data_IF_675407821308
#
_entry.id   IF_675407821308
#
_cell.length_a   1.000
_cell.length_b   1.000
_cell.length_c   1.000
_cell.angle_alpha   90.00
_cell.angle_beta   90.00
_cell.angle_gamma   90.00
#
_symmetry.space_group_name_H-M   'P 1'
#
loop_
_entity.id
_entity.type
_entity.pdbx_description
1 polymer ?
#
# COMPACT_ATOMS: atom_id res chain seq x y z
N UNK A 1 14.53 -12.02 -32.60
CA UNK A 1 13.34 -11.05 -32.00
C UNK A 1 13.66 -11.28 -30.78
N UNK A 2 14.42 -10.33 -30.01
CA UNK A 2 14.45 -10.26 -28.02
C UNK A 2 12.84 -10.38 -27.83
N UNK A 3 12.80 -11.26 -27.25
CA UNK A 3 11.21 -10.92 -26.00
C UNK A 3 11.50 -9.81 -25.23
N UNK A 4 10.48 -8.59 -25.90
CA UNK A 4 10.80 -7.27 -24.65
C UNK A 4 10.25 -7.56 -23.52
N UNK A 5 11.05 -7.78 -22.33
CA UNK A 5 10.79 -8.18 -21.24
C UNK A 5 10.08 -6.70 -20.38
N UNK A 6 9.45 -6.40 -21.23
CA UNK A 6 8.39 -5.32 -20.66
C UNK A 6 6.96 -5.92 -20.42
N UNK A 7 6.12 -5.73 -18.97
CA UNK A 7 5.40 -5.93 -18.60
C UNK A 7 3.89 -6.05 -20.06
N UNK A 8 3.02 -6.88 -20.15
CA UNK A 8 1.97 -6.15 -21.09
C UNK A 8 1.26 -5.03 -20.64
N UNK A 9 1.00 -4.20 -21.79
CA UNK A 9 0.28 -2.78 -20.97
C UNK A 9 -0.72 -2.64 -20.39
N UNK A 10 -1.80 -3.83 -20.30
CA UNK A 10 -2.95 -4.16 -19.11
C UNK A 10 -1.96 -4.31 -17.93
N UNK A 11 -0.77 -4.76 -17.50
CA UNK A 11 -0.13 -4.50 -16.03
C UNK A 11 -0.62 -3.22 -15.35
N UNK A 12 0.36 -2.43 -16.14
CA UNK A 12 0.19 -1.31 -16.35
C UNK A 12 -1.38 -0.26 -16.17
N UNK A 13 -1.94 -0.61 -16.57
CA UNK A 13 -3.39 -0.24 -16.52
C UNK A 13 -4.04 -1.16 -15.24
N UNK A 14 -3.64 -2.15 -14.94
CA UNK A 14 -4.53 -2.69 -13.56
C UNK A 14 -3.87 -2.43 -12.50
N UNK A 15 -2.65 -2.32 -11.97
CA UNK A 15 -2.13 -1.46 -11.27
C UNK A 15 -2.04 -0.51 -10.86
N UNK A 16 -2.22 0.83 -12.13
CA UNK A 16 -2.74 1.92 -11.76
C UNK A 16 -4.21 2.01 -11.25
N UNK A 17 -5.18 1.21 -11.97
CA UNK A 17 -6.44 0.88 -10.81
C UNK A 17 -6.32 0.98 -9.68
N UNK A 18 -5.81 -0.28 -9.56
CA UNK A 18 -5.67 -0.59 -7.96
C UNK A 18 -5.47 0.55 -7.25
N UNK A 19 -4.19 1.41 -7.43
CA UNK A 19 -3.67 2.12 -6.86
C UNK A 19 -4.59 3.37 -6.14
N UNK A 20 -5.24 3.76 -7.81
CA UNK A 20 -6.85 4.62 -7.26
C UNK A 20 -7.82 4.42 -6.90
N UNK A 21 -8.00 2.73 -6.26
CA UNK A 21 -8.98 2.44 -5.74
C UNK A 21 -8.47 2.44 -4.04
N UNK A 22 -7.07 2.31 -3.92
CA UNK A 22 -6.74 2.10 -2.88
C UNK A 22 -6.82 3.62 -2.15
N UNK A 23 -6.16 4.54 -2.81
CA UNK A 23 -6.16 6.01 -2.72
C UNK A 23 -7.42 6.61 -2.39
N UNK A 24 -8.90 6.17 -3.28
CA UNK A 24 -10.05 6.49 -2.97
C UNK A 24 -10.88 5.93 -1.60
N UNK A 25 -10.31 4.77 -1.64
CA UNK A 25 -10.67 4.08 -0.28
C UNK A 25 -9.85 4.71 1.05
N UNK A 26 -8.93 4.96 0.74
CA UNK A 26 -8.19 6.23 2.08
C UNK A 26 -8.46 6.85 2.25
N UNK A 27 -9.40 7.74 1.36
CA UNK A 27 -9.56 9.26 1.28
C UNK A 27 -11.61 9.33 2.15
N UNK A 28 -11.95 8.14 1.29
CA UNK A 28 -13.15 8.29 2.06
C UNK A 28 -13.12 7.77 3.53
N UNK A 29 -12.33 6.91 3.95
CA UNK A 29 -12.17 6.56 5.41
C UNK A 29 -11.67 7.79 6.08
N UNK A 30 -10.94 8.79 5.70
CA UNK A 30 -10.24 9.70 6.08
C UNK A 30 -11.59 10.31 6.65
N UNK A 31 -12.09 10.77 5.21
CA UNK A 31 -13.36 11.70 5.29
C UNK A 31 -14.33 11.41 6.15
N UNK A 32 -14.74 9.82 6.41
CA UNK A 32 -15.89 9.25 7.21
C UNK A 32 -15.24 9.47 8.73
N UNK A 33 -14.51 8.99 9.20
CA UNK A 33 -13.69 9.27 10.26
C UNK A 33 -13.77 10.81 10.69
N UNK A 34 -13.21 11.83 9.94
CA UNK A 34 -13.17 12.98 10.30
C UNK A 34 -14.98 13.30 10.84
N UNK A 35 -16.02 13.43 10.11
CA UNK A 35 -17.76 13.22 10.30
C UNK A 35 -17.74 11.99 11.37
N UNK A 36 -16.99 11.20 11.91
CA UNK A 36 -17.14 10.71 13.08
C UNK A 36 -17.00 10.97 14.67
N UNK A 37 -18.17 10.44 15.58
CA UNK A 37 -17.71 10.86 16.61
C UNK A 37 -17.16 10.79 17.81
N UNK A 38 -16.42 9.74 17.26
CA UNK A 38 -14.89 9.73 17.67
C UNK A 38 -14.35 10.27 18.90
N UNK A 39 -13.72 10.02 19.91
CA UNK A 39 -12.85 10.95 20.69
C UNK A 39 -11.32 11.07 19.77
N UNK A 40 -10.77 11.93 20.28
CA UNK A 40 -10.07 12.25 19.15
C UNK A 40 -8.54 11.91 19.52
N UNK A 41 -8.15 11.11 20.44
CA UNK A 41 -6.89 9.93 20.67
C UNK A 41 -7.22 8.81 19.66
N UNK A 42 -8.85 8.24 19.71
CA UNK A 42 -9.28 6.94 18.60
C UNK A 42 -9.04 7.99 17.33
N UNK A 43 -9.42 8.95 16.89
CA UNK A 43 -9.26 9.59 15.56
C UNK A 43 -7.69 9.67 14.96
N UNK A 44 -7.52 9.85 16.17
CA UNK A 44 -5.57 9.73 15.47
C UNK A 44 -5.28 8.52 15.26
N UNK A 45 -5.47 7.55 15.89
CA UNK A 45 -5.17 6.35 15.90
C UNK A 45 -5.45 5.31 14.80
N UNK A 46 -6.64 5.90 14.40
CA UNK A 46 -7.43 5.32 12.49
C UNK A 46 -6.77 6.44 12.04
N UNK A 47 -6.76 7.68 11.51
CA UNK A 47 -5.98 8.44 10.95
C UNK A 47 -4.69 8.04 10.21
N UNK A 48 -3.86 7.33 11.63
CA UNK A 48 -2.40 6.70 11.26
C UNK A 48 -2.38 5.67 10.80
N UNK A 49 -3.31 4.51 10.90
CA UNK A 49 -3.36 3.35 10.50
C UNK A 49 -4.08 3.49 9.35
N UNK A 50 -4.98 4.32 8.68
CA UNK A 50 -5.04 4.45 6.95
C UNK A 50 -4.37 4.80 6.76
N UNK A 51 -3.30 5.22 6.77
CA UNK A 51 -2.12 5.85 6.00
C UNK A 51 -1.01 5.02 6.05
N UNK A 52 -1.13 4.83 7.20
CA UNK A 52 0.34 3.47 7.12
C UNK A 52 -0.08 2.28 6.46
N UNK A 53 -1.06 1.69 6.66
CA UNK A 53 -1.51 0.24 6.25
C UNK A 53 -0.65 0.22 4.91
N UNK A 54 -1.57 0.85 3.45
CA UNK A 54 -0.85 0.87 2.45
C UNK A 54 0.79 0.83 2.04
N UNK A 55 1.20 1.46 3.22
CA UNK A 55 3.07 1.29 3.38
C UNK A 55 3.37 -0.42 3.82
N UNK A 56 2.73 -0.83 4.14
CA UNK A 56 3.06 -1.89 5.14
C UNK A 56 3.57 -2.93 4.44
N UNK A 57 2.86 -3.10 3.72
CA UNK A 57 2.91 -4.17 1.93
C UNK A 57 4.12 -4.11 1.48
N UNK A 58 4.64 -2.83 1.02
CA UNK A 58 6.37 -2.22 0.53
C UNK A 58 7.52 -2.84 1.67
N UNK A 59 6.70 -2.36 3.14
CA UNK A 59 8.16 -2.70 3.64
C UNK A 59 7.76 -4.31 4.48
N UNK A 60 7.27 -4.67 4.52
CA UNK A 60 7.01 -6.23 4.62
C UNK A 60 8.00 -6.61 3.01
N UNK A 61 7.57 -6.66 2.38
CA UNK A 61 8.07 -7.51 0.62
C UNK A 61 9.72 -6.92 0.99
N UNK A 62 10.48 -5.88 1.15
CA UNK A 62 11.64 -5.11 1.51
C UNK A 62 12.62 -6.07 2.93
N UNK A 63 11.91 -6.11 3.68
CA UNK A 63 12.32 -6.87 5.00
C UNK A 63 12.71 -8.71 4.52
N UNK A 64 11.34 -8.75 3.87
CA UNK A 64 11.12 -10.38 3.26
C UNK A 64 12.73 -10.22 2.61
N UNK A 65 12.46 -9.45 1.43
CA UNK A 65 13.37 -9.64 0.60
C UNK A 65 15.17 -9.48 1.25
N UNK A 66 15.66 -8.45 2.29
CA UNK A 66 16.70 -8.35 3.04
C UNK A 66 16.65 -9.99 3.68
N UNK A 67 15.87 -10.21 4.58
CA UNK A 67 16.36 -11.53 5.06
C UNK A 67 16.53 -12.91 4.23
N UNK A 68 16.12 -13.17 3.38
CA UNK A 68 16.48 -14.15 1.65
C UNK A 68 17.88 -13.91 1.26
N UNK A 69 18.01 -12.42 1.17
CA UNK A 69 19.67 -12.22 0.86
C UNK A 69 20.50 -12.71 1.61
N UNK A 70 20.47 -12.64 3.19
CA UNK A 70 21.16 -12.64 4.31
C UNK A 70 21.16 -14.11 4.72
N UNK A 71 20.27 -14.92 4.21
CA UNK A 71 20.08 -16.12 3.82
C UNK A 71 21.82 -17.09 3.13
N UNK A 72 21.04 -16.39 1.49
CA UNK A 72 21.83 -16.89 0.57
C UNK A 72 23.45 -16.12 0.71
N UNK A 73 23.49 -15.08 1.57
CA UNK A 73 25.02 -15.06 2.16
C UNK A 73 25.80 -15.78 2.67
N UNK A 74 25.24 -16.70 3.81
CA UNK A 74 25.96 -17.61 4.83
C UNK A 74 26.33 -19.06 4.56
#
# INVERSE_FOLDING_TARGET
MSGNPLLPAWYDFAWTAIVIVVIGLAIWSLVSLAQSKVDAPTKLAWAVFIIVAPILGSVVWLVHRRNRRAELAR
#
